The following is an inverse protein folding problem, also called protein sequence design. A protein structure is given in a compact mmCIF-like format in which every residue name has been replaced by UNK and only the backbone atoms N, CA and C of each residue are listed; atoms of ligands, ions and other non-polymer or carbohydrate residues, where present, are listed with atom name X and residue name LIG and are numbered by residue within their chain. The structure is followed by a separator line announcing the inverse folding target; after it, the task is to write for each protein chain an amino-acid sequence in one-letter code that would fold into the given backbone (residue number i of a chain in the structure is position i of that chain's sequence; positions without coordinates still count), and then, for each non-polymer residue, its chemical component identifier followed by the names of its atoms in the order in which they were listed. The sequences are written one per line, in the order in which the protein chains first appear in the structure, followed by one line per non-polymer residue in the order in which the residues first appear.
data_IF_219072347431
#
_entry.id   IF_219072347431
#
_cell.length_a   1.000
_cell.length_b   1.000
_cell.length_c   1.000
_cell.angle_alpha   90.00
_cell.angle_beta   90.00
_cell.angle_gamma   90.00
#
_symmetry.space_group_name_H-M   'P 1'
#
loop_
_entity.id
_entity.type
_entity.pdbx_description
1 polymer ?
#
# COMPACT_ATOMS: atom_id res chain seq x y z
N UNK A 1 -23.97 -64.45 -28.55
CA UNK A 1 -24.68 -64.99 -27.58
C UNK A 1 -23.42 -65.18 -26.51
N UNK A 2 -23.49 -65.35 -25.38
CA UNK A 2 -22.90 -65.77 -23.98
C UNK A 2 -21.26 -65.09 -24.15
N UNK A 3 -21.08 -64.04 -23.29
CA UNK A 3 -20.93 -64.22 -21.82
C UNK A 3 -19.59 -64.56 -21.31
N UNK A 4 -18.90 -63.68 -20.70
CA UNK A 4 -17.88 -63.61 -19.67
C UNK A 4 -17.06 -63.11 -19.04
N UNK A 5 -16.97 -61.95 -18.91
CA UNK A 5 -16.23 -61.69 -17.43
C UNK A 5 -14.72 -61.70 -17.28
N UNK A 6 -14.00 -61.07 -17.31
CA UNK A 6 -12.77 -60.81 -16.67
C UNK A 6 -12.45 -59.68 -16.14
N UNK A 7 -12.39 -59.22 -14.99
CA UNK A 7 -11.81 -58.05 -14.59
C UNK A 7 -10.22 -58.01 -14.39
N UNK A 8 -10.32 -57.60 -15.51
CA UNK A 8 -8.99 -56.81 -16.07
C UNK A 8 -8.20 -55.59 -15.82
N UNK A 9 -9.41 -54.54 -14.92
CA UNK A 9 -8.45 -53.17 -14.90
C UNK A 9 -8.31 -52.48 -13.49
N UNK A 10 -8.37 -53.92 -12.83
CA UNK A 10 -8.04 -53.82 -11.12
C UNK A 10 -6.76 -54.36 -10.08
N UNK A 11 -6.19 -54.78 -11.17
CA UNK A 11 -5.20 -55.30 -10.64
C UNK A 11 -3.97 -54.81 -10.94
N UNK A 12 -3.71 -54.03 -11.82
CA UNK A 12 -2.37 -52.51 -12.15
C UNK A 12 -1.80 -51.65 -11.14
N UNK A 13 -2.81 -51.19 -10.18
CA UNK A 13 -2.76 -50.19 -9.39
C UNK A 13 -2.31 -51.09 -7.85
N UNK A 14 -1.10 -51.40 -7.47
CA UNK A 14 -0.76 -50.95 -6.26
C UNK A 14 1.12 -50.93 -6.33
N UNK A 15 1.85 -50.21 -7.31
CA UNK A 15 2.48 -49.45 -7.01
C UNK A 15 2.65 -48.49 -7.18
N UNK A 16 1.93 -47.21 -7.97
CA UNK A 16 1.95 -45.62 -8.18
C UNK A 16 2.14 -45.28 -6.63
N UNK A 17 1.27 -45.91 -5.46
CA UNK A 17 1.52 -45.46 -4.24
C UNK A 17 2.34 -45.54 -2.86
N UNK A 18 3.53 -46.98 -3.60
CA UNK A 18 4.12 -46.75 -2.77
C UNK A 18 5.54 -46.14 -3.10
N UNK A 19 5.74 -45.29 -4.33
CA UNK A 19 6.55 -44.52 -4.55
C UNK A 19 6.39 -42.97 -4.02
N UNK A 20 5.11 -42.43 -3.28
CA UNK A 20 4.96 -41.52 -3.07
C UNK A 20 5.21 -41.40 -1.41
N UNK A 21 5.69 -42.62 -0.61
CA UNK A 21 6.34 -42.88 0.31
C UNK A 21 7.88 -42.96 0.89
N UNK A 22 8.32 -43.17 -0.45
CA UNK A 22 10.01 -43.51 -0.88
C UNK A 22 10.68 -41.92 -0.82
N UNK A 23 9.65 -40.98 -0.78
CA UNK A 23 10.71 -39.89 -1.13
C UNK A 23 10.82 -38.76 0.50
N UNK A 24 10.47 -39.78 1.29
CA UNK A 24 10.64 -38.87 2.84
C UNK A 24 12.26 -39.65 2.91
N UNK A 25 13.01 -39.26 2.74
CA UNK A 25 14.46 -39.11 2.98
C UNK A 25 14.25 -38.48 4.69
N UNK A 26 15.62 -38.60 5.52
CA UNK A 26 15.25 -37.92 6.80
C UNK A 26 15.02 -36.54 5.98
N UNK A 27 13.72 -35.40 7.26
CA UNK A 27 13.76 -34.30 6.82
C UNK A 27 15.35 -33.74 7.35
N UNK A 28 15.97 -32.82 7.06
CA UNK A 28 16.69 -32.17 7.96
C UNK A 28 16.49 -31.68 8.59
N UNK A 29 16.99 -31.54 9.76
CA UNK A 29 17.04 -31.96 11.30
C UNK A 29 17.01 -29.85 11.28
N UNK A 30 15.79 -29.61 12.18
CA UNK A 30 15.37 -28.19 12.25
C UNK A 30 16.74 -27.12 12.02
N UNK A 31 16.32 -26.84 10.59
CA UNK A 31 17.30 -25.30 10.39
C UNK A 31 16.82 -24.63 11.49
N UNK A 32 17.60 -24.36 12.43
CA UNK A 32 17.41 -23.26 13.40
C UNK A 32 17.41 -21.60 12.91
N UNK A 33 16.56 -21.80 12.57
CA UNK A 33 16.47 -19.81 12.19
C UNK A 33 16.35 -18.51 12.86
N UNK A 34 17.27 -18.18 12.37
CA UNK A 34 17.64 -17.15 13.30
C UNK A 34 16.66 -16.38 14.22
N UNK A 35 16.92 -15.98 15.21
CA UNK A 35 15.83 -14.99 15.81
C UNK A 35 15.78 -13.66 15.04
N UNK A 36 14.46 -13.40 14.93
CA UNK A 36 13.90 -11.91 14.17
C UNK A 36 14.61 -10.87 14.29
N UNK A 37 14.82 -10.30 13.30
CA UNK A 37 15.74 -9.12 13.81
C UNK A 37 14.91 -7.74 13.13
N UNK A 38 13.90 -7.51 14.01
CA UNK A 38 13.42 -6.60 13.43
C UNK A 38 14.11 -5.03 13.98
N UNK A 39 13.84 -4.03 13.07
CA UNK A 39 14.31 -2.78 13.19
C UNK A 39 13.31 -2.13 14.84
N UNK A 40 14.54 -1.49 15.27
CA UNK A 40 13.61 -0.93 16.06
C UNK A 40 12.52 0.47 15.94
N UNK A 41 11.54 0.27 15.77
CA UNK A 41 10.48 1.57 15.35
C UNK A 41 11.21 2.79 16.27
N UNK A 42 11.09 3.98 16.22
CA UNK A 42 11.59 4.81 17.32
C UNK A 42 9.95 5.63 17.33
N UNK A 43 9.60 5.72 18.70
CA UNK A 43 7.94 6.40 18.89
C UNK A 43 8.48 7.50 19.02
N UNK A 44 7.77 8.00 18.07
CA UNK A 44 7.76 9.65 17.67
C UNK A 44 6.43 10.29 18.83
N UNK A 45 7.09 11.35 19.00
CA UNK A 45 6.40 12.44 20.33
C UNK A 45 6.49 13.92 19.89
N UNK A 46 7.00 13.95 19.20
CA UNK A 46 7.20 15.69 18.39
C UNK A 46 7.17 15.64 16.81
N UNK A 47 6.80 16.52 16.44
CA UNK A 47 6.68 17.10 15.13
C UNK A 47 8.24 17.08 14.48
N UNK A 48 8.90 17.92 15.08
CA UNK A 48 11.20 18.26 15.06
C UNK A 48 11.49 16.45 14.29
N UNK A 49 10.77 15.54 15.19
CA UNK A 49 11.31 14.27 14.39
C UNK A 49 10.64 13.92 13.10
N UNK A 50 9.74 14.40 13.12
CA UNK A 50 9.14 14.00 11.58
C UNK A 50 9.90 15.00 10.03
N UNK A 51 10.00 15.94 10.65
CA UNK A 51 10.24 17.05 9.52
C UNK A 51 11.27 16.51 8.28
N UNK A 52 12.38 15.90 8.88
CA UNK A 52 13.31 15.16 8.20
C UNK A 52 12.70 14.35 7.01
N UNK A 53 11.80 13.84 7.34
CA UNK A 53 11.23 12.67 6.69
C UNK A 53 9.90 13.42 5.61
N UNK A 54 9.30 14.31 5.85
CA UNK A 54 8.54 15.25 5.14
C UNK A 54 9.37 16.38 4.34
N UNK A 55 10.19 16.76 4.75
CA UNK A 55 10.97 17.60 3.78
C UNK A 55 11.44 16.69 2.76
N UNK A 56 12.00 15.23 3.00
CA UNK A 56 12.26 14.44 1.92
C UNK A 56 11.50 14.24 0.79
N UNK A 57 10.00 14.41 1.16
CA UNK A 57 8.84 14.06 0.93
C UNK A 57 8.65 14.86 -0.02
N UNK A 58 8.57 16.10 0.29
CA UNK A 58 7.96 17.15 -0.03
C UNK A 58 9.07 17.72 -1.20
N UNK A 59 10.46 17.66 -1.36
CA UNK A 59 11.52 17.78 -1.94
C UNK A 59 11.43 17.14 -3.51
N UNK A 60 11.43 15.87 -2.99
CA UNK A 60 11.52 14.79 -4.12
C UNK A 60 10.54 14.52 -4.98
N UNK A 61 10.93 14.69 -6.39
CA UNK A 61 10.09 14.52 -7.43
C UNK A 61 9.20 13.53 -7.53
N UNK A 62 8.06 13.57 -8.29
CA UNK A 62 7.29 12.10 -7.84
C UNK A 62 7.92 11.47 -9.06
N UNK A 63 8.53 10.08 -9.04
CA UNK A 63 8.75 9.10 -10.46
C UNK A 63 7.11 8.61 -10.85
N UNK A 64 7.05 8.92 -11.97
CA UNK A 64 5.74 8.73 -12.58
C UNK A 64 6.36 7.15 -13.03
N UNK A 65 7.35 6.71 -12.39
CA UNK A 65 7.18 4.88 -12.41
C UNK A 65 6.64 3.75 -11.12
N UNK A 66 5.86 3.90 -11.32
CA UNK A 66 5.00 3.24 -10.52
C UNK A 66 5.13 2.82 -8.94
N UNK A 67 6.32 3.53 -8.54
CA UNK A 67 7.20 3.63 -7.03
C UNK A 67 5.70 3.85 -5.99
N UNK A 68 5.37 3.46 -5.17
CA UNK A 68 3.91 3.43 -3.92
C UNK A 68 5.01 4.41 -3.00
N UNK A 69 5.95 4.96 -3.54
CA UNK A 69 6.37 6.27 -2.47
C UNK A 69 6.09 7.63 -3.35
N UNK A 70 5.24 8.54 -2.20
CA UNK A 70 4.73 9.53 -2.65
C UNK A 70 5.85 11.00 -2.95
N UNK A 71 6.11 11.56 -3.47
CA UNK A 71 7.29 12.54 -3.92
C UNK A 71 6.51 13.78 -4.04
N UNK A 72 6.63 14.64 -3.68
CA UNK A 72 5.64 16.04 -4.35
C UNK A 72 6.58 17.14 -5.63
N UNK A 73 7.64 16.89 -4.98
CA UNK A 73 8.46 17.86 -5.99
C UNK A 73 7.60 19.45 -5.90
N UNK A 74 7.75 20.04 -4.81
CA UNK A 74 7.78 21.12 -4.17
C UNK A 74 8.56 21.92 -4.36
N UNK A 75 8.40 22.95 -5.02
CA UNK A 75 9.75 24.40 -5.63
C UNK A 75 9.10 25.47 -4.70
N UNK A 76 8.31 25.74 -3.95
CA UNK A 76 7.67 26.89 -2.93
C UNK A 76 7.03 28.13 -3.63
N UNK A 77 6.51 28.58 -3.05
CA UNK A 77 5.22 29.53 -3.60
C UNK A 77 4.62 29.21 -4.01
N UNK A 78 4.38 27.67 -4.23
CA UNK A 78 2.70 27.29 -4.85
C UNK A 78 1.47 27.11 -4.24
N UNK A 79 0.82 27.62 -4.53
CA UNK A 79 -0.60 27.11 -3.95
C UNK A 79 -1.03 25.52 -3.89
N UNK A 80 -1.20 24.89 -2.67
CA UNK A 80 -1.19 23.35 -2.31
C UNK A 80 -2.75 23.57 -2.21
N UNK A 81 -3.62 22.52 -2.14
CA UNK A 81 -4.38 21.60 -1.81
C UNK A 81 -3.68 20.53 -0.94
N UNK A 82 -4.40 20.79 0.17
CA UNK A 82 -3.85 19.46 1.22
C UNK A 82 -5.01 18.63 1.49
N UNK A 83 -5.09 17.68 1.21
CA UNK A 83 -6.35 16.59 1.26
C UNK A 83 -5.47 15.18 2.23
N UNK A 84 -6.22 15.04 3.66
CA UNK A 84 -5.81 14.42 4.36
C UNK A 84 -6.81 13.53 5.04
N UNK A 85 -6.82 12.40 5.51
CA UNK A 85 -8.06 11.75 6.29
C UNK A 85 -8.49 12.69 7.39
N UNK A 86 -9.23 12.42 8.37
CA UNK A 86 -9.28 12.55 9.78
C UNK A 86 -8.63 11.48 10.82
N UNK A 87 -8.51 10.72 10.53
CA UNK A 87 -7.60 9.76 11.19
C UNK A 87 -6.03 10.11 11.16
N UNK A 88 -5.66 10.96 10.48
CA UNK A 88 -4.29 10.48 10.35
C UNK A 88 -3.68 11.76 11.63
N UNK A 89 -2.56 11.18 11.91
CA UNK A 89 -1.80 11.86 13.15
C UNK A 89 -1.58 12.95 13.02
N UNK A 90 -1.87 13.89 14.09
CA UNK A 90 -1.76 15.28 13.75
C UNK A 90 -0.28 16.05 13.74
N UNK A 91 0.58 15.23 14.55
CA UNK A 91 1.92 15.86 14.17
C UNK A 91 2.36 15.41 12.68
N UNK A 92 2.08 14.48 12.26
CA UNK A 92 1.98 14.37 10.69
C UNK A 92 1.66 15.54 10.07
N UNK A 93 0.34 15.53 9.87
CA UNK A 93 -0.22 17.33 9.30
C UNK A 93 0.46 18.43 9.69
N UNK A 94 0.91 18.67 11.15
CA UNK A 94 1.50 19.71 11.53
C UNK A 94 2.85 19.72 10.88
N UNK A 95 3.84 18.81 10.60
CA UNK A 95 4.67 18.62 10.01
C UNK A 95 4.64 19.38 8.61
N UNK A 96 3.70 18.57 7.97
CA UNK A 96 3.52 18.99 6.36
C UNK A 96 3.35 20.78 6.66
N UNK A 97 2.43 21.04 7.01
CA UNK A 97 2.35 22.61 7.20
C UNK A 97 3.03 23.17 7.38
N UNK A 98 4.24 22.89 8.27
CA UNK A 98 5.68 23.72 8.77
C UNK A 98 6.14 23.51 7.60
N UNK A 99 6.33 22.79 7.23
CA UNK A 99 7.38 22.80 6.02
C UNK A 99 7.10 23.18 4.73
N UNK A 100 5.66 22.65 4.39
CA UNK A 100 5.12 23.90 3.25
C UNK A 100 5.06 25.36 3.26
N UNK A 101 4.41 26.06 4.16
CA UNK A 101 4.01 26.81 4.40
C UNK A 101 5.40 27.86 4.91
N UNK A 102 6.15 26.94 6.66
CA UNK A 102 7.16 28.05 6.65
C UNK A 102 8.78 27.95 6.11
N UNK A 103 8.92 26.43 5.46
CA UNK A 103 10.09 26.67 4.69
C UNK A 103 9.62 26.69 3.23
N UNK A 104 9.04 25.85 2.40
CA UNK A 104 8.56 26.65 1.33
C UNK A 104 8.27 27.75 0.82
N UNK A 105 7.03 28.88 1.60
CA UNK A 105 6.33 29.69 1.87
C UNK A 105 4.86 29.36 0.78
N UNK A 106 4.71 27.71 0.67
CA UNK A 106 3.93 28.06 0.18
C UNK A 106 1.95 28.44 0.66
N UNK A 107 0.96 28.72 0.09
CA UNK A 107 -0.32 28.85 0.16
C UNK A 107 -0.82 27.35 0.35
N UNK A 108 -1.63 27.10 1.84
CA UNK A 108 -1.23 25.32 1.71
C UNK A 108 -2.92 25.98 2.43
N UNK A 109 -4.11 25.34 1.68
CA UNK A 109 -5.14 25.05 2.15
C UNK A 109 -5.59 23.33 2.52
N UNK A 110 -6.10 23.26 3.74
CA UNK A 110 -5.93 22.23 4.31
C UNK A 110 -7.45 21.70 4.34
N UNK A 111 -8.02 20.53 3.47
CA UNK A 111 -9.00 19.66 3.30
C UNK A 111 -9.13 18.35 4.57
N UNK A 112 -10.00 18.46 5.20
CA UNK A 112 -9.87 17.09 5.95
C UNK A 112 -11.17 16.32 5.63
N UNK A 113 -11.15 14.82 4.98
CA UNK A 113 -12.03 14.53 4.81
C UNK A 113 -12.84 13.84 6.27
N UNK A 114 -13.82 13.91 6.16
CA UNK A 114 -14.53 13.48 7.38
C UNK A 114 -14.97 12.13 7.08
N UNK A 115 -15.15 11.44 8.09
CA UNK A 115 -15.71 9.85 7.98
C UNK A 115 -14.57 8.90 8.37
N UNK A 116 -14.91 8.04 9.33
CA UNK A 116 -14.18 6.83 9.68
C UNK A 116 -13.93 6.24 8.41
N UNK A 117 -12.80 6.18 8.25
CA UNK A 117 -11.97 4.88 7.35
C UNK A 117 -12.64 4.02 8.13
N UNK A 118 -13.56 2.96 7.14
CA UNK A 118 -14.05 1.65 7.96
C UNK A 118 -12.76 0.35 7.51
N UNK A 119 -12.03 0.12 8.83
CA UNK A 119 -11.10 -0.21 8.98
C UNK A 119 -12.16 -1.77 8.29
N UNK A 120 -11.88 -1.93 7.09
CA UNK A 120 -12.54 -3.04 6.12
C UNK A 120 -11.60 -4.24 6.69
N UNK A 121 -12.07 -5.42 7.24
CA UNK A 121 -11.28 -6.37 7.31
C UNK A 121 -10.98 -6.98 5.79
N UNK A 122 -9.60 -7.19 5.19
CA UNK A 122 -9.67 -7.70 3.97
C UNK A 122 -10.31 -8.38 3.12
N UNK A 123 -11.70 -8.86 3.65
CA UNK A 123 -12.33 -10.11 2.31
C UNK A 123 -13.52 -9.63 1.59
N UNK A 124 -14.12 -8.56 2.64
CA UNK A 124 -15.17 -7.55 2.27
C UNK A 124 -14.53 -6.39 1.39
N UNK A 125 -13.26 -6.27 1.88
CA UNK A 125 -12.82 -5.12 0.77
C UNK A 125 -12.36 -5.38 -0.90
N UNK A 126 -11.93 -6.87 -0.97
CA UNK A 126 -12.25 -7.40 -2.64
C UNK A 126 -12.98 -7.71 -2.49
N UNK A 127 -14.31 -8.23 -2.23
CA UNK A 127 -16.22 -7.88 -2.20
C UNK A 127 -16.03 -7.08 -2.97
N UNK A 128 -15.98 -6.09 -2.77
CA UNK A 128 -16.56 -4.20 -2.66
C UNK A 128 -15.88 -3.93 -3.82
N UNK A 129 -14.08 -4.18 -4.09
CA UNK A 129 -13.51 -3.65 -4.90
C UNK A 129 -13.70 -4.36 -6.31
N UNK A 130 -14.12 -5.74 -5.94
CA UNK A 130 -14.56 -6.39 -7.08
C UNK A 130 -16.18 -6.01 -8.06
N UNK A 131 -16.72 -5.79 -7.01
CA UNK A 131 -18.18 -4.73 -6.98
C UNK A 131 -18.12 -3.49 -7.44
N UNK A 132 -17.18 -2.98 -7.27
CA UNK A 132 -17.47 -1.30 -7.29
C UNK A 132 -16.93 -0.61 -8.57
N UNK A 133 -16.35 -1.64 -9.20
CA UNK A 133 -15.43 -0.90 -10.45
C UNK A 133 -14.23 -0.05 -9.92
N UNK A 134 -13.30 -0.31 -9.14
CA UNK A 134 -12.87 0.86 -8.25
C UNK A 134 -12.25 1.67 -9.55
N UNK A 135 -12.54 2.98 -9.00
CA UNK A 135 -12.69 4.13 -9.90
C UNK A 135 -11.37 4.52 -9.97
N UNK A 136 -10.42 4.92 -10.83
CA UNK A 136 -9.02 5.84 -11.54
C UNK A 136 -8.16 5.95 -9.92
N UNK A 137 -8.71 6.10 -8.70
CA UNK A 137 -8.10 6.63 -7.58
C UNK A 137 -7.39 5.53 -6.66
N UNK A 138 -7.28 4.02 -7.06
CA UNK A 138 -6.41 3.20 -6.48
C UNK A 138 -5.22 3.14 -7.04
N UNK A 139 -4.71 3.85 -8.32
CA UNK A 139 -4.06 3.39 -8.89
C UNK A 139 -2.73 4.88 -9.03
N UNK A 140 -3.20 6.31 -9.17
CA UNK A 140 -2.37 6.94 -8.77
C UNK A 140 -3.05 8.34 -8.89
N UNK A 141 -3.93 8.40 -7.87
CA UNK A 141 -5.25 9.93 -8.19
C UNK A 141 -5.40 9.55 -9.79
N UNK A 142 -6.88 10.31 -10.40
CA UNK A 142 -7.12 10.32 -11.56
C UNK A 142 -6.66 11.36 -11.93
N UNK A 143 -5.58 11.62 -12.88
CA UNK A 143 -5.64 12.89 -13.21
C UNK A 143 -6.72 14.21 -13.51
N UNK A 144 -7.73 13.94 -12.96
CA UNK A 144 -8.90 15.10 -13.41
C UNK A 144 -8.73 15.91 -12.00
N UNK A 145 -7.84 15.08 -11.05
CA UNK A 145 -7.91 15.87 -9.47
C UNK A 145 -6.88 16.84 -9.85
N UNK A 146 -5.81 16.71 -10.54
CA UNK A 146 -4.82 17.53 -11.19
C UNK A 146 -5.25 19.02 -11.93
N UNK A 147 -5.95 18.50 -13.03
CA UNK A 147 -6.91 19.76 -13.72
C UNK A 147 -8.10 19.92 -13.13
N UNK A 148 -8.46 19.62 -12.25
CA UNK A 148 -9.70 20.35 -11.62
C UNK A 148 -8.85 21.32 -10.44
N UNK A 149 -7.75 20.91 -9.84
CA UNK A 149 -7.22 21.77 -8.91
C UNK A 149 -6.74 22.47 -9.87
N UNK A 150 -5.50 22.79 -10.71
CA UNK A 150 -5.71 23.54 -11.79
C UNK A 150 -6.71 24.73 -12.63
N UNK A 151 -7.87 24.35 -12.27
CA UNK A 151 -9.38 25.20 -12.51
C UNK A 151 -9.80 25.75 -11.81
N UNK A 152 -9.24 25.45 -10.20
CA UNK A 152 -9.47 25.99 -8.94
C UNK A 152 -8.84 27.33 -8.79
N UNK A 153 -7.32 26.70 -9.71
CA UNK A 153 -6.53 28.14 -9.37
C UNK A 153 -4.98 27.16 -7.97
N UNK A 154 -5.44 26.09 -7.71
CA UNK A 154 -4.21 25.56 -7.09
C UNK A 154 -3.25 24.98 -8.33
N UNK A 155 -1.81 24.97 -7.64
CA UNK A 155 -0.69 24.20 -8.44
C UNK A 155 -0.55 22.46 -8.14
N UNK A 156 -0.90 22.29 -7.03
CA UNK A 156 -1.36 20.90 -6.94
C UNK A 156 -1.83 20.53 -5.92
N UNK A 157 -2.37 19.32 -5.53
CA UNK A 157 -2.86 18.37 -4.72
C UNK A 157 -1.85 17.30 -4.19
N UNK A 158 -1.94 17.12 -2.91
CA UNK A 158 -1.24 16.47 -2.07
C UNK A 158 -2.16 15.94 -1.46
N UNK A 159 -1.52 14.22 -0.67
CA UNK A 159 -2.55 13.70 0.50
C UNK A 159 -2.01 12.21 0.81
#
# INVERSE_FOLDING_TARGET
MLILISIALLAGLPRALSAWRAGQGPRPDKVEYPAPRYPKIPNITTVEQLLPYVRHIVERPMPYSGDQRSGYGIKGGEKILFVTDSDVDPLVVEAFLRVLREEKKCKVDLFQEQGQRRIFRTVDLMKMYVRSKPGPWVLGGPEWTEEMAKKVGYDKVIG
#
